data_IF_853742104878
#
_entry.id   IF_853742104878
#
_cell.length_a   1.000
_cell.length_b   1.000
_cell.length_c   1.000
_cell.angle_alpha   90.00
_cell.angle_beta   90.00
_cell.angle_gamma   90.00
#
_symmetry.space_group_name_H-M   'P 1'
#
loop_
_entity.id
_entity.type
_entity.pdbx_description
1 polymer ?
#
# COMPACT_ATOMS: atom_id res chain seq x y z
N UNK A 1 -17.21 -13.59 -21.92
CA UNK A 1 -17.17 -12.89 -20.76
C UNK A 1 -17.12 -13.64 -19.43
N UNK A 2 -15.31 -13.10 -18.79
CA UNK A 2 -15.56 -13.61 -17.90
C UNK A 2 -15.47 -13.19 -16.21
N UNK A 3 -15.87 -13.55 -15.18
CA UNK A 3 -15.93 -12.83 -14.10
C UNK A 3 -15.66 -11.66 -13.99
N UNK A 4 -13.80 -11.23 -13.79
CA UNK A 4 -13.04 -10.32 -14.16
C UNK A 4 -14.33 -9.31 -14.97
N UNK A 5 -14.63 -9.48 -16.02
CA UNK A 5 -14.90 -8.60 -17.13
C UNK A 5 -14.18 -8.76 -18.11
N UNK A 6 -13.44 -9.65 -18.57
CA UNK A 6 -12.26 -9.90 -19.73
C UNK A 6 -13.31 -10.77 -21.07
N UNK A 7 -13.14 -9.45 -21.95
CA UNK A 7 -13.91 -10.23 -23.39
C UNK A 7 -12.93 -11.19 -24.08
N UNK A 8 -13.08 -12.52 -24.54
CA UNK A 8 -11.93 -13.09 -25.28
C UNK A 8 -13.36 -13.85 -26.73
N UNK A 9 -12.41 -13.28 -27.33
CA UNK A 9 -12.84 -13.61 -29.23
C UNK A 9 -12.04 -14.03 -29.58
N UNK A 10 -12.14 -15.48 -30.15
CA UNK A 10 -11.38 -16.16 -31.05
C UNK A 10 -11.50 -16.68 -32.07
N UNK A 11 -10.56 -16.83 -33.40
CA UNK A 11 -11.02 -16.97 -34.52
C UNK A 11 -11.26 -15.74 -35.45
N UNK A 12 -10.70 -14.70 -34.51
CA UNK A 12 -11.09 -13.41 -35.31
C UNK A 12 -10.72 -13.26 -36.73
N UNK A 13 -11.19 -12.36 -37.48
CA UNK A 13 -11.09 -12.33 -38.95
C UNK A 13 -11.33 -10.65 -38.80
N UNK A 14 -10.88 -10.22 -40.05
CA UNK A 14 -11.18 -8.53 -40.26
C UNK A 14 -12.50 -8.33 -40.20
N UNK A 15 -13.62 -8.78 -40.28
CA UNK A 15 -15.44 -9.00 -39.83
C UNK A 15 -15.60 -8.56 -38.54
N UNK A 16 -14.38 -8.66 -37.79
CA UNK A 16 -14.66 -8.97 -36.27
C UNK A 16 -14.14 -7.66 -36.14
N UNK A 17 -13.52 -6.54 -36.41
CA UNK A 17 -12.84 -5.19 -36.33
C UNK A 17 -13.83 -4.42 -36.15
N UNK A 18 -13.88 -3.37 -35.25
CA UNK A 18 -14.77 -2.55 -34.38
C UNK A 18 -14.85 -1.87 -32.98
N UNK A 19 -15.57 -0.98 -32.74
CA UNK A 19 -15.59 -0.70 -31.52
C UNK A 19 -16.65 -1.50 -30.81
N UNK A 20 -15.85 -1.64 -29.36
CA UNK A 20 -16.74 -2.50 -28.44
C UNK A 20 -16.90 -1.98 -27.38
N UNK A 21 -17.82 -2.16 -26.71
CA UNK A 21 -17.85 -1.58 -25.58
C UNK A 21 -18.51 -2.23 -24.38
N UNK A 22 -17.69 -1.95 -23.05
CA UNK A 22 -17.95 -2.78 -22.05
C UNK A 22 -18.61 -1.88 -21.03
N UNK A 23 -19.83 -2.72 -20.47
CA UNK A 23 -20.69 -1.87 -19.40
C UNK A 23 -21.40 -2.33 -18.67
N UNK A 24 -20.95 -2.22 -17.34
CA UNK A 24 -21.01 -1.63 -16.02
C UNK A 24 -22.09 -1.30 -15.90
N UNK A 25 -22.87 -2.29 -15.18
CA UNK A 25 -24.38 -1.91 -14.33
C UNK A 25 -24.01 -2.20 -12.75
N UNK A 26 -25.38 -1.36 -12.47
CA UNK A 26 -25.46 -1.70 -10.90
C UNK A 26 -27.27 -0.98 -10.50
N UNK A 27 -27.47 -1.13 -9.18
CA UNK A 27 -28.89 -0.71 -8.67
C UNK A 27 -28.81 0.89 -9.05
N UNK A 28 -27.82 1.53 -9.47
CA UNK A 28 -27.84 2.90 -9.26
C UNK A 28 -27.51 3.77 -10.44
N UNK A 29 -26.81 3.09 -11.62
CA UNK A 29 -26.45 3.02 -12.45
C UNK A 29 -25.43 2.65 -13.62
N UNK A 30 -24.83 2.93 -14.58
CA UNK A 30 -24.44 1.98 -15.74
C UNK A 30 -22.87 3.16 -16.21
N UNK A 31 -21.88 2.97 -16.21
CA UNK A 31 -21.03 3.21 -16.95
C UNK A 31 -20.65 2.35 -17.95
N UNK A 32 -19.77 3.19 -18.86
CA UNK A 32 -19.83 2.51 -20.33
C UNK A 32 -17.90 2.98 -20.25
N UNK A 33 -17.18 1.95 -21.14
CA UNK A 33 -16.49 2.51 -21.53
C UNK A 33 -15.54 1.57 -23.11
N UNK A 34 -15.48 2.08 -24.07
CA UNK A 34 -15.50 2.03 -25.39
C UNK A 34 -13.69 1.57 -25.96
N UNK A 35 -13.48 0.73 -26.61
CA UNK A 35 -11.98 0.35 -26.99
C UNK A 35 -12.22 0.29 -28.79
N UNK A 36 -11.84 0.59 -29.46
CA UNK A 36 -11.38 -0.01 -31.09
C UNK A 36 -10.59 -1.03 -31.38
N UNK A 37 -11.36 -1.87 -31.19
CA UNK A 37 -10.51 -3.56 -32.47
C UNK A 37 -9.69 -3.25 -33.80
N UNK A 38 -8.90 -3.63 -34.09
CA UNK A 38 -8.32 -3.44 -35.30
C UNK A 38 -7.87 -5.21 -35.34
N UNK A 39 -8.50 -5.84 -36.24
CA UNK A 39 -7.60 -7.33 -36.79
C UNK A 39 -6.84 -7.28 -38.01
N UNK A 40 -5.98 -7.46 -37.59
CA UNK A 40 -4.75 -7.51 -39.42
C UNK A 40 -4.92 -9.08 -39.69
N UNK A 41 -5.66 -9.18 -40.38
CA UNK A 41 -5.42 -10.40 -41.36
C UNK A 41 -4.13 -11.18 -41.81
N UNK A 42 -2.97 -10.83 -41.05
CA UNK A 42 -1.83 -11.74 -41.20
C UNK A 42 -1.79 -12.23 -39.67
N UNK A 43 -1.11 -13.24 -39.82
CA UNK A 43 -0.62 -13.93 -38.38
C UNK A 43 0.73 -13.01 -38.08
N UNK A 44 0.41 -12.97 -36.95
CA UNK A 44 1.83 -12.35 -36.56
C UNK A 44 3.16 -13.30 -36.37
N UNK A 45 4.30 -13.21 -36.83
CA UNK A 45 5.31 -14.02 -36.47
C UNK A 45 5.90 -14.00 -35.42
N UNK A 46 6.16 -15.48 -34.89
CA UNK A 46 6.87 -15.99 -33.80
C UNK A 46 7.85 -14.93 -33.18
N UNK A 47 7.39 -14.27 -32.73
CA UNK A 47 8.15 -12.99 -31.73
C UNK A 47 8.89 -13.72 -30.19
N UNK A 48 10.30 -14.29 -31.19
CA UNK A 48 11.47 -14.81 -30.04
C UNK A 48 12.11 -13.65 -29.09
N UNK A 49 11.35 -12.25 -29.28
CA UNK A 49 12.30 -11.52 -28.95
C UNK A 49 11.79 -11.59 -27.33
N UNK A 50 13.08 -11.34 -26.39
CA UNK A 50 13.03 -11.62 -24.57
C UNK A 50 12.03 -10.49 -24.68
N UNK A 51 11.55 -10.69 -23.17
CA UNK A 51 11.05 -9.96 -22.46
C UNK A 51 11.69 -9.54 -21.58
N UNK A 52 11.94 -8.23 -21.23
CA UNK A 52 12.63 -8.29 -19.82
C UNK A 52 11.75 -7.28 -18.39
N UNK A 53 11.45 -7.68 -17.62
CA UNK A 53 10.90 -7.43 -16.20
C UNK A 53 11.53 -6.51 -15.25
N UNK A 54 10.99 -5.60 -14.99
CA UNK A 54 11.54 -4.98 -13.85
C UNK A 54 10.38 -4.59 -12.41
N UNK A 55 11.37 -4.46 -11.53
CA UNK A 55 10.40 -3.98 -9.93
C UNK A 55 10.85 -2.39 -10.18
N UNK A 56 9.43 -1.93 -10.21
CA UNK A 56 9.64 -0.05 -10.33
C UNK A 56 9.14 0.47 -8.64
N UNK A 57 8.51 -0.70 -7.89
CA UNK A 57 8.15 0.00 -6.67
C UNK A 57 8.17 -1.21 -5.87
N UNK A 58 8.27 -1.49 -4.49
CA UNK A 58 7.74 -2.42 -3.33
C UNK A 58 7.48 -1.69 -2.10
N UNK A 59 6.50 -2.10 -1.64
CA UNK A 59 5.73 -1.81 -0.62
C UNK A 59 5.45 -3.08 0.35
N UNK A 60 4.53 -2.94 1.27
CA UNK A 60 4.95 -4.24 2.51
C UNK A 60 3.60 -5.15 2.03
N UNK A 61 2.49 -4.66 0.84
CA UNK A 61 1.70 -5.07 0.52
C UNK A 61 0.97 -5.17 -0.62
N UNK A 62 2.56 -4.90 -1.37
CA UNK A 62 2.21 -4.64 -3.25
C UNK A 62 3.21 -4.35 -3.72
N UNK A 63 3.67 -5.07 -4.91
CA UNK A 63 4.44 -4.64 -5.85
C UNK A 63 3.78 -4.02 -7.11
N UNK A 64 4.55 -3.13 -7.47
CA UNK A 64 4.72 -2.40 -8.88
C UNK A 64 5.67 -3.68 -10.01
N UNK A 65 5.31 -3.70 -11.20
CA UNK A 65 5.92 -4.36 -11.88
C UNK A 65 6.07 -3.91 -13.47
N UNK A 66 6.75 -3.57 -13.93
CA UNK A 66 6.74 -3.13 -15.32
C UNK A 66 7.77 -4.12 -16.30
N UNK A 67 7.50 -3.71 -17.72
CA UNK A 67 8.33 -4.86 -18.76
C UNK A 67 8.55 -3.90 -19.97
N UNK A 68 9.26 -4.43 -20.74
CA UNK A 68 9.68 -4.40 -22.26
C UNK A 68 9.90 -5.12 -23.04
N UNK A 69 9.13 -5.03 -23.62
CA UNK A 69 9.41 -5.65 -25.16
C UNK A 69 9.26 -5.37 -26.28
N UNK A 70 9.94 -5.91 -27.33
CA UNK A 70 10.75 -5.56 -28.41
C UNK A 70 9.37 -5.85 -29.70
N UNK A 71 8.31 -6.61 -29.60
CA UNK A 71 7.77 -7.11 -30.77
C UNK A 71 6.72 -8.11 -30.50
N UNK A 72 6.45 -8.81 -29.17
CA UNK A 72 5.11 -9.21 -28.71
C UNK A 72 4.62 -8.67 -27.87
N UNK A 73 2.78 -8.77 -27.89
CA UNK A 73 2.09 -8.44 -26.65
C UNK A 73 2.09 -9.41 -25.25
N UNK A 74 2.22 -8.39 -24.23
CA UNK A 74 2.20 -9.26 -23.25
C UNK A 74 1.03 -9.23 -22.94
N UNK A 75 0.28 -10.94 -22.29
CA UNK A 75 -0.77 -11.67 -22.24
C UNK A 75 -1.13 -11.52 -20.45
N UNK A 76 -0.06 -11.94 -19.62
CA UNK A 76 -0.26 -12.86 -18.30
C UNK A 76 0.84 -12.39 -17.64
N UNK A 77 0.50 -12.15 -16.63
CA UNK A 77 1.33 -12.24 -15.60
C UNK A 77 1.11 -13.11 -14.61
N UNK A 78 1.69 -13.58 -13.81
CA UNK A 78 1.65 -14.58 -12.79
C UNK A 78 3.13 -14.20 -11.52
N UNK A 79 2.32 -14.82 -9.78
CA UNK A 79 2.98 -14.71 -9.03
C UNK A 79 2.69 -15.61 -7.74
N UNK A 80 3.71 -15.98 -6.90
CA UNK A 80 3.46 -16.97 -6.69
C UNK A 80 4.52 -16.91 -5.17
N UNK A 81 4.41 -17.44 -4.08
CA UNK A 81 5.62 -17.30 -2.74
C UNK A 81 6.32 -18.23 -3.35
N UNK A 82 7.70 -17.79 -3.60
CA UNK A 82 9.53 -18.06 -3.55
C UNK A 82 9.14 -19.94 -3.24
N UNK A 83 8.77 -19.66 -1.99
CA UNK A 83 9.31 -21.16 -0.77
C UNK A 83 8.22 -22.21 -1.08
N UNK A 84 6.93 -21.90 -1.89
CA UNK A 84 5.88 -22.76 -1.92
C UNK A 84 5.28 -23.40 -3.30
N UNK A 85 5.22 -24.40 -3.26
CA UNK A 85 4.56 -24.88 -5.00
C UNK A 85 3.63 -24.83 -5.24
N UNK A 86 2.72 -23.93 -4.45
CA UNK A 86 1.24 -23.85 -4.74
C UNK A 86 1.00 -22.89 -6.20
N UNK A 87 0.00 -23.38 -6.67
CA UNK A 87 -0.54 -22.36 -8.05
C UNK A 87 -0.01 -20.84 -8.09
N UNK A 88 0.52 -20.76 -9.13
CA UNK A 88 1.05 -19.29 -9.20
C UNK A 88 -0.76 -18.48 -9.32
N UNK A 89 -1.18 -17.07 -8.31
CA UNK A 89 -2.08 -16.41 -9.07
C UNK A 89 -1.86 -16.20 -10.38
N UNK A 90 -2.67 -15.69 -10.92
CA UNK A 90 -2.66 -14.78 -13.04
C UNK A 90 -3.54 -13.99 -12.72
N UNK A 91 -3.02 -12.84 -13.43
CA UNK A 91 -3.41 -11.75 -14.31
C UNK A 91 -3.67 -11.17 -15.80
N UNK A 92 -4.58 -11.53 -16.55
CA UNK A 92 -4.62 -11.26 -17.55
C UNK A 92 -4.50 -9.69 -18.11
N UNK A 93 -3.32 -9.71 -18.92
CA UNK A 93 -2.74 -8.22 -19.03
C UNK A 93 -3.62 -8.06 -20.97
N UNK A 94 -4.05 -6.29 -20.69
CA UNK A 94 -4.16 -5.48 -22.07
C UNK A 94 -2.98 -5.46 -22.74
N UNK A 95 -3.01 -5.32 -24.36
CA UNK A 95 -1.70 -5.04 -24.97
C UNK A 95 -0.91 -4.10 -24.79
N UNK A 96 -1.53 -2.96 -24.26
CA UNK A 96 -1.00 -1.59 -24.16
C UNK A 96 -0.65 -1.41 -22.96
N UNK A 97 -0.95 -1.86 -22.16
CA UNK A 97 -0.06 -2.26 -20.56
C UNK A 97 0.78 -2.46 -20.45
N UNK A 98 1.75 -1.38 -19.79
CA UNK A 98 3.47 -2.02 -19.69
C UNK A 98 3.47 -1.96 -18.20
N UNK A 99 2.65 -1.50 -17.02
CA UNK A 99 3.45 -2.20 -16.17
C UNK A 99 2.02 -2.92 -15.07
N UNK A 100 2.17 -3.43 -14.36
CA UNK A 100 0.82 -3.56 -13.43
C UNK A 100 1.09 -3.85 -11.73
N UNK A 101 0.03 -3.55 -11.13
CA UNK A 101 0.21 -3.58 -9.75
C UNK A 101 -0.14 -4.37 -9.07
N UNK A 102 0.43 -5.72 -8.46
CA UNK A 102 -0.06 -6.74 -7.16
C UNK A 102 0.00 -6.06 -5.85
N UNK A 103 -1.60 -6.60 -5.94
CA UNK A 103 -1.88 -6.18 -4.39
C UNK A 103 -2.10 -7.30 -3.64
N UNK A 104 -2.37 -6.82 -2.65
CA UNK A 104 -2.78 -7.91 -0.93
C UNK A 104 -1.66 -8.96 -1.03
N UNK A 105 -0.52 -8.18 -0.82
CA UNK A 105 0.81 -9.16 -0.51
C UNK A 105 0.48 -9.68 0.71
N UNK A 106 1.44 -10.68 1.25
CA UNK A 106 2.14 -10.54 2.64
C UNK A 106 3.16 -10.07 2.88
N UNK A 107 3.91 -9.03 3.23
CA UNK A 107 4.57 -8.32 4.26
C UNK A 107 6.08 -9.16 4.42
N UNK A 108 6.92 -8.77 3.98
CA UNK A 108 7.98 -9.40 4.70
C UNK A 108 8.19 -11.11 4.17
N UNK A 109 7.81 -11.24 2.60
CA UNK A 109 7.37 -12.31 1.69
C UNK A 109 8.42 -11.95 0.44
N UNK A 110 8.57 -13.19 0.49
CA UNK A 110 9.92 -13.48 -1.32
C UNK A 110 8.21 -13.94 -2.07
N UNK A 111 8.49 -13.22 -3.10
CA UNK A 111 7.57 -13.38 -4.42
C UNK A 111 8.28 -13.79 -5.77
N UNK A 112 8.24 -14.94 -6.86
CA UNK A 112 8.02 -15.25 -8.04
C UNK A 112 7.53 -14.34 -8.90
N UNK A 113 7.79 -13.35 -9.72
CA UNK A 113 6.67 -12.81 -10.69
C UNK A 113 7.07 -13.17 -12.09
N UNK A 114 6.19 -13.51 -12.80
CA UNK A 114 6.80 -13.78 -14.19
C UNK A 114 5.74 -13.31 -15.01
N UNK A 115 6.36 -12.74 -16.47
CA UNK A 115 5.51 -12.06 -17.70
C UNK A 115 5.43 -12.97 -18.74
N UNK A 116 4.24 -13.00 -18.78
CA UNK A 116 4.43 -14.23 -20.65
C UNK A 116 3.76 -13.12 -21.88
N UNK A 117 4.71 -12.96 -22.86
CA UNK A 117 4.76 -12.72 -23.92
C UNK A 117 3.87 -13.30 -25.24
N UNK A 118 3.10 -12.96 -26.30
CA UNK A 118 2.48 -13.82 -27.51
C UNK A 118 2.39 -12.76 -28.61
N UNK A 119 2.41 -13.40 -29.70
CA UNK A 119 3.14 -14.58 -30.15
C UNK A 119 4.12 -15.03 -29.64
N UNK A 120 4.87 -16.43 -29.14
CA UNK A 120 6.17 -16.68 -29.02
C UNK A 120 6.79 -17.31 -27.92
N UNK A 121 5.64 -17.08 -26.57
CA UNK A 121 6.09 -17.53 -25.13
C UNK A 121 7.49 -17.22 -24.73
N UNK A 122 7.48 -16.04 -25.07
CA UNK A 122 8.77 -15.39 -24.17
C UNK A 122 8.69 -15.15 -23.05
N UNK A 123 9.34 -15.69 -22.24
CA UNK A 123 9.22 -15.43 -20.38
C UNK A 123 10.18 -15.00 -19.38
N UNK A 124 10.07 -13.88 -18.83
CA UNK A 124 11.08 -13.51 -17.72
C UNK A 124 10.68 -13.23 -16.64
N UNK A 125 10.97 -13.58 -15.37
CA UNK A 125 11.10 -13.64 -13.89
C UNK A 125 11.85 -12.79 -13.00
N UNK A 126 11.30 -12.52 -12.23
CA UNK A 126 12.02 -11.69 -11.25
C UNK A 126 11.28 -12.11 -9.73
N UNK A 127 12.33 -11.81 -8.63
CA UNK A 127 12.04 -12.16 -7.27
C UNK A 127 12.28 -11.41 -6.47
N UNK A 128 10.96 -10.95 -6.07
CA UNK A 128 10.96 -9.79 -5.25
C UNK A 128 10.08 -10.23 -3.99
N UNK A 129 10.96 -9.45 -3.06
CA UNK A 129 10.47 -9.67 -1.40
C UNK A 129 9.55 -8.07 -0.89
N UNK A 130 8.52 -8.26 -0.71
CA UNK A 130 7.63 -7.32 -0.02
C UNK A 130 8.56 -6.66 1.35
N UNK A 131 8.22 -5.27 1.87
CA UNK A 131 8.26 -4.71 2.65
C UNK A 131 8.05 -4.96 3.87
N UNK A 132 8.56 -5.30 4.70
CA UNK A 132 7.75 -5.32 6.54
C UNK A 132 6.71 -4.24 6.79
N UNK A 133 5.68 -4.76 7.13
CA UNK A 133 4.51 -4.31 7.91
C UNK A 133 4.94 -3.31 8.90
N UNK A 134 4.47 -2.09 8.91
CA UNK A 134 4.58 -0.79 9.40
C UNK A 134 3.87 -1.34 10.60
N UNK A 135 4.13 -1.85 12.37
CA UNK A 135 3.71 -1.76 13.21
C UNK A 135 2.98 -0.73 13.16
N UNK A 136 1.61 -0.87 13.86
CA UNK A 136 0.75 0.76 14.36
C UNK A 136 1.65 1.76 15.61
N UNK A 137 2.65 2.61 14.63
CA UNK A 137 3.38 3.16 15.48
C UNK A 137 2.47 3.48 16.84
N UNK A 138 3.10 3.02 17.87
CA UNK A 138 2.04 3.39 19.24
C UNK A 138 2.56 5.16 19.46
N UNK A 139 1.64 5.96 19.29
CA UNK A 139 1.64 6.85 19.24
C UNK A 139 1.75 7.05 20.77
N UNK A 140 3.61 7.80 21.00
CA UNK A 140 3.77 7.82 22.18
C UNK A 140 3.59 9.39 22.66
N UNK A 141 2.51 9.86 22.55
CA UNK A 141 1.37 11.28 22.27
C UNK A 141 0.73 11.45 23.20
N UNK A 142 1.40 12.37 24.06
CA UNK A 142 0.95 13.17 24.97
C UNK A 142 0.62 13.03 26.07
N UNK A 143 0.26 11.47 27.02
CA UNK A 143 -0.25 11.30 28.02
C UNK A 143 1.14 11.08 29.13
N UNK A 144 2.49 11.15 28.66
CA UNK A 144 3.86 11.38 29.65
C UNK A 144 3.95 12.78 29.84
N UNK A 145 3.71 13.92 28.94
CA UNK A 145 3.72 15.37 28.96
C UNK A 145 2.70 15.47 29.98
N UNK A 146 1.57 15.32 29.79
CA UNK A 146 0.24 15.87 30.49
C UNK A 146 0.44 15.31 31.94
N UNK A 147 0.47 14.15 32.64
CA UNK A 147 0.86 13.41 33.77
C UNK A 147 2.31 14.06 34.35
N UNK A 148 3.47 14.80 33.39
CA UNK A 148 4.20 15.41 34.25
C UNK A 148 4.23 17.13 34.57
N UNK A 149 3.19 17.47 33.50
CA UNK A 149 2.52 19.00 33.79
C UNK A 149 1.73 19.18 34.95
N UNK A 150 0.85 17.59 35.28
CA UNK A 150 -0.29 17.95 36.12
C UNK A 150 0.77 17.55 37.86
N UNK A 151 1.69 16.73 37.75
CA UNK A 151 2.52 16.00 38.59
C UNK A 151 3.32 18.18 39.25
N UNK A 152 4.26 18.48 38.04
CA UNK A 152 4.54 19.35 38.53
C UNK A 152 3.92 21.11 39.15
N UNK A 153 2.08 20.65 38.69
CA UNK A 153 1.23 21.80 39.02
C UNK A 153 1.06 21.62 40.49
N UNK A 154 0.51 20.30 40.70
CA UNK A 154 0.66 19.98 41.99
C UNK A 154 1.48 19.88 43.23
N UNK A 155 3.31 19.75 42.97
CA UNK A 155 4.15 19.95 44.01
C UNK A 155 4.61 21.33 44.31
N UNK A 156 4.48 22.40 43.38
CA UNK A 156 4.25 23.66 43.04
C UNK A 156 3.04 24.42 44.32
N UNK A 157 1.61 23.99 44.45
CA UNK A 157 0.70 24.16 45.21
C UNK A 157 0.77 23.73 46.59
N UNK A 158 1.23 22.57 46.70
CA UNK A 158 1.77 21.92 48.00
C UNK A 158 2.95 22.51 48.56
N UNK A 159 3.96 23.20 47.71
CA UNK A 159 5.13 24.07 48.25
C UNK A 159 4.61 25.49 48.73
N UNK A 160 3.80 25.95 47.96
CA UNK A 160 2.98 27.54 48.00
C UNK A 160 2.51 27.23 48.83
N UNK A 161 1.68 26.56 49.89
CA UNK A 161 0.47 26.18 50.98
C UNK A 161 1.47 26.45 51.80
N UNK A 162 2.59 25.06 52.03
CA UNK A 162 3.84 25.10 53.10
C UNK A 162 4.12 26.06 53.79
N UNK A 163 5.01 26.70 52.39
CA UNK A 163 5.26 28.19 52.97
C UNK A 163 4.44 29.28 53.48
N UNK A 164 2.57 29.14 52.90
CA UNK A 164 1.80 30.23 53.80
C UNK A 164 1.68 30.06 55.36
N UNK A 165 1.53 28.56 55.45
CA UNK A 165 1.39 27.72 56.90
C UNK A 165 2.80 28.26 57.48
N UNK A 166 4.02 28.29 56.69
CA UNK A 166 5.04 28.29 57.38
C UNK A 166 5.37 29.84 57.83
N UNK A 167 4.94 30.38 56.81
CA UNK A 167 5.10 31.82 57.67
C UNK A 167 4.11 32.51 58.30
N UNK A 168 3.14 31.99 58.11
CA UNK A 168 1.65 31.85 59.23
C UNK A 168 1.99 31.43 61.10
N UNK A 169 2.82 30.61 60.61
CA UNK A 169 3.60 30.24 62.22
C UNK A 169 4.51 30.60 63.02
N UNK A 170 5.32 30.95 61.76
CA UNK A 170 6.31 31.85 62.30
C UNK A 170 5.89 32.98 62.63
N UNK A 171 4.97 34.28 62.27
CA UNK A 171 4.64 35.09 62.53
C UNK A 171 4.32 35.10 63.87
N UNK A 172 2.81 34.55 63.91
CA UNK A 172 2.44 33.78 65.43
C UNK A 172 3.68 34.25 66.59
N UNK A 173 4.79 33.10 66.42
CA UNK A 173 6.08 32.75 66.88
C UNK A 173 6.54 34.60 67.39
N UNK A 174 6.89 35.00 66.54
CA UNK A 174 7.47 36.13 66.42
C UNK A 174 6.70 37.44 67.67
N UNK A 175 5.10 37.43 67.25
CA UNK A 175 3.92 37.88 68.00
C UNK A 175 3.91 37.32 69.28
N UNK A 176 4.36 36.21 69.63
CA UNK A 176 3.89 35.88 71.21
C UNK A 176 5.79 36.44 71.77
N UNK A 177 6.51 36.56 70.99
CA UNK A 177 7.80 36.53 71.77
C UNK A 177 8.34 38.00 71.92
N UNK A 178 7.71 39.03 70.72
CA UNK A 178 7.72 40.51 71.05
C UNK A 178 6.84 40.95 72.74
N UNK A 179 5.70 40.13 72.42
CA UNK A 179 4.52 40.40 73.82
C UNK A 179 4.95 39.76 74.59
N UNK A 180 5.83 39.08 74.63
CA UNK A 180 7.17 38.40 75.77
C UNK A 180 7.83 39.37 76.22
N UNK A 181 8.55 40.15 75.79
CA UNK A 181 9.50 40.98 75.92
C UNK A 181 9.19 42.41 76.53
N UNK A 182 8.02 42.82 75.97
CA UNK A 182 7.21 44.14 76.90
C UNK A 182 6.90 44.22 78.02
N UNK A 183 6.74 43.30 78.41
CA UNK A 183 6.42 43.10 80.54
C UNK A 183 7.93 42.81 80.83
#
# INVERSE_FOLDING_TARGET
MHPEGTFDLYDATEQEAGSYTCVAHNLVGADLKSVMVSVDGYIAELSNQPVHVFISSVQSHSVRVSWESSGGLVSQLEWSVFADSVMPFTARLPADVRDYRIRQLKPSTCYRVCVEVQPGYSRDCVNVTTKEAALPRRKTESWDGLVMASCAVFFIVVAVACSLVYTSLYSQMFVQETDRRSR
#
